data_IF_663062522971
#
_entry.id   IF_663062522971
#
_cell.length_a   1.000
_cell.length_b   1.000
_cell.length_c   1.000
_cell.angle_alpha   90.00
_cell.angle_beta   90.00
_cell.angle_gamma   90.00
#
_symmetry.space_group_name_H-M   'P 1'
#
loop_
_entity.id
_entity.type
_entity.pdbx_description
1 polymer ?
#
# COMPACT_ATOMS: atom_id res chain seq x y z
N UNK A 1 -55.87 89.71 -26.99
CA UNK A 1 -57.06 89.42 -25.64
C UNK A 1 -57.29 90.87 -24.91
N UNK A 2 -56.75 91.71 -24.55
CA UNK A 2 -56.83 92.70 -23.75
C UNK A 2 -57.05 94.01 -24.97
N UNK A 3 -56.59 93.80 -25.91
CA UNK A 3 -56.47 94.88 -27.01
C UNK A 3 -58.09 94.46 -28.01
N UNK A 4 -58.92 93.67 -28.32
CA UNK A 4 -59.60 93.45 -28.78
C UNK A 4 -60.95 93.74 -27.44
N UNK A 5 -60.42 93.37 -26.47
CA UNK A 5 -61.97 93.74 -25.34
C UNK A 5 -61.74 95.08 -25.23
N UNK A 6 -61.12 95.90 -26.03
CA UNK A 6 -60.98 97.49 -25.41
C UNK A 6 -62.03 98.22 -26.51
N UNK A 7 -62.00 97.76 -27.81
CA UNK A 7 -62.89 98.35 -29.08
C UNK A 7 -64.14 97.44 -29.16
N UNK A 8 -65.11 97.21 -28.82
CA UNK A 8 -66.50 96.17 -28.56
C UNK A 8 -67.06 97.35 -27.79
N UNK A 9 -68.78 97.77 -28.77
CA UNK A 9 -69.56 98.51 -28.64
C UNK A 9 -70.89 97.16 -28.38
N UNK A 10 -71.70 97.60 -27.05
CA UNK A 10 -72.75 97.16 -26.86
C UNK A 10 -73.50 96.02 -27.81
N UNK A 11 -73.75 96.26 -29.02
CA UNK A 11 -74.57 95.47 -29.75
C UNK A 11 -73.84 94.90 -31.00
N UNK A 12 -72.66 94.44 -31.05
CA UNK A 12 -71.18 93.62 -31.92
C UNK A 12 -71.49 92.53 -31.28
N UNK A 13 -72.47 91.13 -31.52
CA UNK A 13 -72.29 89.82 -31.29
C UNK A 13 -70.80 89.49 -31.67
N UNK A 14 -69.82 89.65 -31.25
CA UNK A 14 -68.47 88.55 -31.70
C UNK A 14 -67.62 89.27 -32.35
N UNK A 15 -67.10 90.42 -31.55
CA UNK A 15 -65.31 90.80 -32.39
C UNK A 15 -63.89 89.93 -31.99
N UNK A 16 -64.23 88.29 -31.28
CA UNK A 16 -63.34 88.06 -30.29
C UNK A 16 -62.42 86.47 -30.98
N UNK A 17 -64.10 85.65 -31.44
CA UNK A 17 -64.06 84.56 -31.81
C UNK A 17 -63.16 84.00 -33.03
N UNK A 18 -62.72 84.59 -33.94
CA UNK A 18 -61.48 84.36 -34.97
C UNK A 18 -60.08 84.14 -33.89
N UNK A 19 -59.77 85.08 -33.30
CA UNK A 19 -58.77 84.80 -32.28
C UNK A 19 -58.39 84.07 -31.46
N UNK A 20 -59.89 83.67 -30.68
CA UNK A 20 -59.97 82.38 -30.01
C UNK A 20 -59.65 80.95 -30.14
N UNK A 21 -60.40 80.88 -31.45
CA UNK A 21 -60.20 80.26 -32.27
C UNK A 21 -58.53 79.40 -33.27
N UNK A 22 -57.97 80.63 -33.75
CA UNK A 22 -56.78 80.73 -33.51
C UNK A 22 -56.12 80.23 -32.41
N UNK A 23 -55.98 80.42 -31.11
CA UNK A 23 -55.37 80.08 -30.09
C UNK A 23 -55.61 78.71 -29.42
N UNK A 24 -56.78 78.21 -29.47
CA UNK A 24 -57.51 76.70 -29.68
C UNK A 24 -56.74 76.19 -30.79
N UNK A 25 -56.17 76.26 -31.96
CA UNK A 25 -56.18 75.90 -33.01
C UNK A 25 -54.08 75.42 -32.77
N UNK A 26 -53.72 76.53 -32.34
CA UNK A 26 -52.96 76.37 -31.87
C UNK A 26 -52.06 75.66 -30.47
N UNK A 27 -53.38 75.41 -29.14
CA UNK A 27 -53.21 74.65 -28.71
C UNK A 27 -53.34 73.35 -29.30
N UNK A 28 -54.22 73.18 -29.40
CA UNK A 28 -54.56 71.66 -30.25
C UNK A 28 -52.86 70.89 -31.06
N UNK A 29 -52.17 71.58 -31.75
CA UNK A 29 -50.98 71.54 -32.45
C UNK A 29 -50.04 71.56 -31.57
N UNK A 30 -50.05 72.20 -30.12
CA UNK A 30 -48.76 71.63 -29.70
C UNK A 30 -49.21 70.62 -28.92
N UNK A 31 -50.62 70.28 -28.37
CA UNK A 31 -50.78 68.89 -27.57
C UNK A 31 -50.64 67.70 -28.52
N UNK A 32 -50.90 68.01 -29.92
CA UNK A 32 -50.65 66.75 -31.03
C UNK A 32 -49.04 66.23 -31.17
N UNK A 33 -48.41 67.66 -30.76
CA UNK A 33 -46.67 67.59 -30.76
C UNK A 33 -46.21 67.16 -29.96
N UNK A 34 -46.45 67.71 -28.34
CA UNK A 34 -46.25 66.72 -27.40
C UNK A 34 -46.21 65.64 -27.12
N UNK A 35 -48.05 64.96 -27.83
CA UNK A 35 -48.23 63.39 -27.87
C UNK A 35 -47.37 62.68 -28.70
N UNK A 36 -46.94 63.34 -30.06
CA UNK A 36 -45.84 62.42 -30.68
C UNK A 36 -44.81 62.71 -29.89
N UNK A 37 -43.88 63.67 -29.35
CA UNK A 37 -42.80 63.63 -28.65
C UNK A 37 -42.62 62.49 -27.86
N UNK A 38 -43.61 62.64 -27.10
CA UNK A 38 -43.76 60.96 -25.67
C UNK A 38 -44.41 59.98 -26.19
N UNK A 39 -44.57 59.89 -27.31
CA UNK A 39 -45.21 58.63 -27.93
C UNK A 39 -43.13 57.91 -28.54
N UNK A 40 -42.52 59.10 -29.01
CA UNK A 40 -41.40 58.46 -29.78
C UNK A 40 -40.28 58.41 -28.72
N UNK A 41 -40.49 59.25 -27.82
CA UNK A 41 -39.55 58.80 -26.56
C UNK A 41 -39.94 57.32 -26.11
N UNK A 42 -41.17 57.24 -25.59
CA UNK A 42 -41.62 55.63 -25.13
C UNK A 42 -41.07 54.46 -26.25
N UNK A 43 -41.14 54.68 -27.76
CA UNK A 43 -40.46 54.07 -28.32
C UNK A 43 -39.28 54.13 -28.53
N UNK A 44 -38.77 55.05 -27.89
CA UNK A 44 -37.04 54.66 -28.08
C UNK A 44 -36.80 54.28 -26.83
N UNK A 45 -37.21 54.02 -25.59
CA UNK A 45 -36.97 53.28 -24.73
C UNK A 45 -37.39 52.14 -24.79
N UNK A 46 -38.05 51.37 -25.57
CA UNK A 46 -39.03 50.31 -25.20
C UNK A 46 -37.29 49.87 -26.49
N UNK A 47 -37.09 50.51 -27.62
CA UNK A 47 -36.23 49.55 -28.33
C UNK A 47 -34.84 49.64 -27.42
N UNK A 48 -34.37 50.52 -26.38
CA UNK A 48 -33.45 50.69 -25.55
C UNK A 48 -33.49 49.04 -24.64
N UNK A 49 -34.64 49.19 -24.22
CA UNK A 49 -34.91 47.78 -23.47
C UNK A 49 -34.68 46.49 -24.45
N UNK A 50 -35.13 46.67 -24.99
CA UNK A 50 -35.02 45.18 -26.28
C UNK A 50 -33.95 44.81 -26.36
N UNK A 51 -32.57 46.30 -27.10
CA UNK A 51 -31.62 45.99 -26.99
C UNK A 51 -30.56 45.60 -26.10
N UNK A 52 -31.21 45.52 -24.96
CA UNK A 52 -30.53 45.23 -23.26
C UNK A 52 -30.76 43.93 -23.37
N UNK A 53 -31.68 43.33 -23.58
CA UNK A 53 -32.26 42.05 -23.42
C UNK A 53 -31.88 41.22 -24.82
N UNK A 54 -31.28 41.20 -25.50
CA UNK A 54 -31.25 41.09 -27.06
C UNK A 54 -29.10 40.50 -26.37
N UNK A 55 -28.56 41.75 -26.10
CA UNK A 55 -27.57 41.38 -25.43
C UNK A 55 -27.29 40.31 -24.24
N UNK A 56 -28.30 40.58 -23.49
CA UNK A 56 -28.04 39.29 -22.07
C UNK A 56 -28.32 38.23 -22.40
N UNK A 57 -29.26 38.24 -23.62
CA UNK A 57 -29.68 36.36 -24.19
C UNK A 57 -28.50 36.30 -24.79
N UNK A 58 -27.55 36.89 -25.78
CA UNK A 58 -26.75 36.60 -26.59
C UNK A 58 -25.12 36.22 -25.73
N UNK A 59 -25.30 36.48 -24.12
CA UNK A 59 -24.25 36.83 -23.63
C UNK A 59 -24.23 35.21 -22.75
N UNK A 60 -25.63 34.90 -22.83
CA UNK A 60 -26.23 33.96 -22.16
C UNK A 60 -25.44 32.38 -22.67
N UNK A 61 -26.18 32.52 -24.10
CA UNK A 61 -25.90 31.95 -25.28
C UNK A 61 -24.51 31.58 -24.88
N UNK A 62 -23.79 32.01 -25.04
CA UNK A 62 -21.82 32.37 -25.67
C UNK A 62 -21.56 31.48 -24.22
N UNK A 63 -21.87 31.51 -22.82
CA UNK A 63 -21.42 30.95 -21.77
C UNK A 63 -21.77 29.66 -21.60
N UNK A 64 -23.37 29.32 -22.42
CA UNK A 64 -23.59 27.91 -21.87
C UNK A 64 -22.83 27.40 -23.18
N UNK A 65 -22.63 27.67 -24.41
CA UNK A 65 -21.77 27.35 -25.79
C UNK A 65 -20.42 27.01 -24.73
N UNK A 66 -19.99 27.65 -24.32
CA UNK A 66 -18.03 27.89 -23.91
C UNK A 66 -18.15 26.60 -22.50
N UNK A 67 -19.31 26.41 -21.84
CA UNK A 67 -19.11 25.38 -20.76
C UNK A 67 -19.75 23.72 -21.66
N UNK A 68 -20.37 24.02 -22.50
CA UNK A 68 -20.80 22.99 -23.31
C UNK A 68 -19.55 22.15 -24.27
N UNK A 69 -18.46 22.96 -24.76
CA UNK A 69 -17.36 22.69 -25.45
C UNK A 69 -16.58 22.58 -24.55
N UNK A 70 -16.22 22.96 -23.23
CA UNK A 70 -15.33 22.65 -21.86
C UNK A 70 -15.57 21.48 -21.56
N UNK A 71 -17.33 20.88 -21.68
CA UNK A 71 -17.42 19.67 -21.18
C UNK A 71 -16.84 18.46 -22.47
N UNK A 72 -17.10 18.99 -23.41
CA UNK A 72 -16.83 18.01 -24.57
C UNK A 72 -15.37 17.67 -24.60
N UNK A 73 -14.62 18.65 -24.39
CA UNK A 73 -12.39 18.65 -24.57
C UNK A 73 -12.32 17.90 -22.96
N UNK A 74 -13.28 18.11 -22.08
CA UNK A 74 -12.57 17.41 -20.44
C UNK A 74 -13.17 15.95 -20.65
N UNK A 75 -14.01 15.46 -21.47
CA UNK A 75 -14.64 13.75 -21.57
C UNK A 75 -13.93 13.09 -22.11
N UNK A 76 -13.35 11.87 -21.83
CA UNK A 76 -12.19 10.94 -22.21
C UNK A 76 -12.87 10.14 -23.49
N UNK A 77 -12.24 10.34 -24.50
CA UNK A 77 -13.09 9.88 -25.94
C UNK A 77 -13.00 8.24 -25.80
N UNK A 78 -12.34 7.57 -24.62
CA UNK A 78 -12.84 6.14 -23.95
C UNK A 78 -12.51 6.00 -23.40
N UNK A 79 -13.92 5.37 -22.70
CA UNK A 79 -14.07 4.21 -21.17
C UNK A 79 -13.54 3.50 -21.37
N UNK A 80 -12.42 3.56 -20.14
CA UNK A 80 -11.91 2.07 -19.99
C UNK A 80 -12.48 0.91 -19.39
N UNK A 81 -12.92 -0.13 -20.35
CA UNK A 81 -13.58 -1.29 -20.02
C UNK A 81 -12.55 -2.23 -19.64
N UNK A 82 -13.13 -3.25 -18.33
CA UNK A 82 -11.86 -4.43 -18.24
C UNK A 82 -12.53 -5.54 -19.13
N UNK A 83 -11.61 -5.69 -20.05
CA UNK A 83 -11.54 -6.75 -20.61
C UNK A 83 -11.05 -8.35 -20.26
N UNK A 84 -12.79 -8.64 -19.60
CA UNK A 84 -12.62 -10.02 -19.19
C UNK A 84 -12.53 -10.85 -20.28
N UNK A 85 -11.45 -11.99 -19.90
CA UNK A 85 -10.82 -12.62 -20.56
C UNK A 85 -11.07 -14.44 -20.26
N UNK A 86 -12.02 -14.76 -20.22
CA UNK A 86 -11.83 -15.72 -20.19
C UNK A 86 -11.43 -17.24 -21.06
N UNK A 87 -10.18 -17.88 -20.37
CA UNK A 87 -10.04 -18.84 -21.42
C UNK A 87 -9.77 -20.22 -20.79
N UNK A 88 -9.55 -21.04 -21.47
CA UNK A 88 -9.49 -22.80 -21.46
C UNK A 88 -7.81 -23.08 -22.29
N UNK A 89 -6.90 -23.63 -21.37
CA UNK A 89 -5.76 -23.68 -21.60
C UNK A 89 -4.93 -25.01 -21.12
N UNK A 90 -4.27 -26.03 -21.72
CA UNK A 90 -3.49 -26.71 -21.11
C UNK A 90 -2.32 -26.07 -20.18
N UNK A 91 -1.95 -26.75 -18.95
CA UNK A 91 -1.23 -26.44 -18.54
C UNK A 91 -0.27 -27.52 -17.71
N UNK A 92 0.97 -27.85 -17.75
CA UNK A 92 1.93 -28.95 -17.84
C UNK A 92 2.69 -28.62 -16.00
N UNK A 93 2.33 -29.37 -15.39
CA UNK A 93 3.32 -29.19 -14.26
C UNK A 93 4.35 -29.96 -14.38
N UNK A 94 4.94 -29.58 -13.99
CA UNK A 94 6.59 -29.98 -14.35
C UNK A 94 7.29 -29.89 -12.02
N UNK A 95 7.94 -31.29 -12.36
CA UNK A 95 8.19 -31.85 -10.39
C UNK A 95 9.92 -31.63 -10.42
N UNK A 96 10.81 -31.41 -9.37
CA UNK A 96 12.05 -31.83 -9.33
C UNK A 96 11.96 -32.30 -7.82
N UNK A 97 12.32 -33.48 -7.56
CA UNK A 97 12.64 -34.37 -5.74
C UNK A 97 14.52 -34.57 -6.09
N UNK A 98 15.08 -34.35 -5.11
CA UNK A 98 16.17 -34.52 -4.54
C UNK A 98 16.13 -35.57 -3.13
N UNK A 99 16.93 -36.12 -3.08
CA UNK A 99 17.17 -37.04 -1.69
C UNK A 99 18.53 -37.04 -1.58
N UNK A 100 18.77 -37.15 -0.11
CA UNK A 100 19.86 -37.30 0.04
C UNK A 100 19.94 -38.03 1.10
N UNK A 101 20.55 -39.10 1.36
CA UNK A 101 20.77 -39.91 3.06
C UNK A 101 22.00 -40.11 3.57
N UNK A 102 22.41 -39.24 4.58
CA UNK A 102 23.27 -39.84 5.35
C UNK A 102 23.29 -40.86 6.34
N UNK A 103 24.86 -41.21 6.49
CA UNK A 103 24.80 -42.71 7.74
C UNK A 103 25.96 -41.67 8.22
N UNK A 104 25.60 -41.24 9.78
CA UNK A 104 26.05 -40.80 10.95
C UNK A 104 27.16 -42.00 11.50
N UNK A 105 28.20 -42.05 11.63
CA UNK A 105 28.76 -42.38 13.22
C UNK A 105 29.02 -41.75 13.95
N UNK A 106 28.52 -41.44 15.35
CA UNK A 106 29.13 -40.87 16.71
C UNK A 106 29.69 -42.11 17.83
N UNK A 107 30.90 -41.69 18.05
CA UNK A 107 31.84 -43.15 18.82
C UNK A 107 31.52 -41.61 20.48
N UNK A 108 31.86 -42.27 21.49
CA UNK A 108 32.00 -41.93 23.13
C UNK A 108 33.58 -41.89 22.96
N UNK A 109 34.67 -41.30 23.24
CA UNK A 109 35.73 -40.56 23.26
C UNK A 109 36.49 -41.74 24.27
N UNK A 110 35.78 -41.62 25.01
CA UNK A 110 36.15 -42.73 26.74
C UNK A 110 36.08 -44.50 26.90
N UNK A 111 35.35 -44.77 25.81
CA UNK A 111 34.74 -46.08 25.93
C UNK A 111 34.54 -46.93 24.87
N UNK A 112 35.14 -46.43 23.43
CA UNK A 112 34.81 -46.56 21.98
C UNK A 112 33.17 -47.19 21.54
N UNK A 113 32.31 -46.83 22.76
CA UNK A 113 31.07 -47.04 22.35
C UNK A 113 30.31 -46.00 21.14
N UNK A 114 29.49 -46.33 20.57
CA UNK A 114 29.07 -45.36 19.44
C UNK A 114 28.13 -45.01 20.33
N UNK A 115 27.74 -43.62 20.31
CA UNK A 115 26.51 -43.10 20.46
C UNK A 115 25.45 -43.23 19.48
N UNK A 116 25.77 -43.12 18.34
CA UNK A 116 24.91 -43.04 16.67
C UNK A 116 25.66 -44.15 16.26
N UNK A 117 25.07 -45.22 16.55
CA UNK A 117 25.67 -45.98 15.22
C UNK A 117 24.82 -46.47 13.90
N UNK A 118 25.75 -46.22 12.58
CA UNK A 118 25.21 -46.36 11.25
C UNK A 118 23.85 -45.57 10.55
N UNK A 119 23.24 -44.80 11.44
CA UNK A 119 21.72 -44.32 11.66
C UNK A 119 21.49 -43.70 10.28
N UNK A 120 20.82 -44.01 9.38
CA UNK A 120 20.36 -43.27 8.07
C UNK A 120 19.31 -41.83 8.27
N UNK A 121 20.20 -40.82 7.63
CA UNK A 121 18.90 -39.85 7.74
C UNK A 121 18.66 -39.20 6.27
N UNK A 122 17.63 -39.01 6.29
CA UNK A 122 17.04 -38.61 4.91
C UNK A 122 16.79 -37.30 4.58
N UNK A 123 17.11 -36.95 3.53
CA UNK A 123 16.73 -35.11 3.88
C UNK A 123 16.44 -35.22 1.99
N UNK A 124 15.45 -34.29 1.89
CA UNK A 124 14.84 -33.81 0.43
C UNK A 124 14.29 -32.48 0.20
N UNK A 125 14.57 -32.54 -0.80
CA UNK A 125 13.89 -31.22 -1.57
C UNK A 125 12.78 -31.48 -2.60
N UNK A 126 12.22 -30.62 -2.84
CA UNK A 126 11.51 -30.69 -4.17
C UNK A 126 10.72 -29.25 -4.17
N UNK A 127 11.00 -28.99 -5.64
CA UNK A 127 10.32 -27.91 -6.17
C UNK A 127 9.25 -28.39 -7.25
N UNK A 128 8.32 -27.47 -7.77
CA UNK A 128 6.66 -27.66 -8.77
C UNK A 128 7.07 -26.08 -9.51
N UNK A 129 6.61 -26.32 -10.77
CA UNK A 129 6.37 -25.29 -11.29
C UNK A 129 5.12 -25.40 -12.28
N UNK A 130 4.41 -24.43 -12.82
CA UNK A 130 3.16 -25.10 -14.08
C UNK A 130 3.99 -24.10 -14.51
N UNK A 131 4.00 -24.85 -16.03
CA UNK A 131 3.97 -23.99 -17.62
C UNK A 131 2.76 -23.74 -18.68
N UNK A 132 2.61 -23.02 -19.09
CA UNK A 132 1.59 -23.17 -20.26
C UNK A 132 2.09 -22.55 -21.66
N UNK A 133 2.07 -23.06 -22.88
CA UNK A 133 2.38 -22.65 -24.18
C UNK A 133 1.95 -21.32 -24.72
N UNK A 134 2.52 -20.44 -25.35
CA UNK A 134 2.20 -19.03 -25.86
C UNK A 134 1.19 -19.09 -26.45
N UNK A 135 0.05 -18.62 -26.21
CA UNK A 135 -1.82 -18.32 -26.52
C UNK A 135 -1.56 -16.83 -27.09
N UNK A 136 -1.00 -16.83 -28.72
CA UNK A 136 -0.97 -16.27 -29.61
C UNK A 136 -2.05 -15.34 -29.80
N UNK A 137 -2.32 -13.96 -29.45
CA UNK A 137 -4.03 -13.11 -30.25
C UNK A 137 -4.64 -13.45 -29.07
N UNK A 138 -4.39 -14.19 -27.61
CA UNK A 138 -5.31 -14.06 -26.82
C UNK A 138 -4.84 -12.34 -25.87
N UNK A 139 -5.14 -12.89 -24.30
CA UNK A 139 -4.75 -11.36 -23.70
C UNK A 139 -3.72 -11.39 -23.24
N UNK A 140 -2.88 -10.43 -22.75
CA UNK A 140 -1.29 -10.09 -22.82
C UNK A 140 -1.11 -11.04 -21.86
N UNK A 141 -1.54 -11.07 -20.90
CA UNK A 141 -0.50 -12.21 -19.91
C UNK A 141 -0.32 -13.29 -20.03
N UNK A 142 -1.38 -14.16 -20.73
CA UNK A 142 -1.03 -15.52 -21.78
C UNK A 142 -0.34 -15.79 -22.97
N UNK A 143 -0.29 -14.43 -23.82
CA UNK A 143 0.06 -14.33 -24.66
C UNK A 143 1.85 -14.51 -25.14
N UNK A 144 2.52 -14.45 -24.07
CA UNK A 144 3.97 -14.78 -23.55
C UNK A 144 4.14 -16.13 -23.63
N UNK A 145 3.00 -16.73 -23.23
CA UNK A 145 3.70 -18.26 -22.26
C UNK A 145 4.04 -18.20 -21.11
N UNK A 146 4.40 -19.23 -19.83
CA UNK A 146 5.20 -19.10 -18.90
C UNK A 146 5.97 -20.44 -19.30
N UNK A 147 7.27 -20.35 -19.14
CA UNK A 147 8.81 -20.70 -19.05
C UNK A 147 8.86 -21.41 -18.03
N UNK A 148 9.10 -22.30 -17.92
CA UNK A 148 9.48 -23.56 -16.96
C UNK A 148 11.15 -22.80 -15.84
N UNK A 149 10.63 -22.68 -14.63
CA UNK A 149 11.24 -21.98 -14.06
C UNK A 149 11.39 -23.31 -12.42
N UNK A 150 12.10 -24.05 -13.12
CA UNK A 150 12.77 -24.74 -11.97
C UNK A 150 13.70 -24.77 -11.68
N UNK A 151 14.25 -25.21 -9.99
CA UNK A 151 15.71 -24.47 -9.49
C UNK A 151 16.54 -25.73 -9.92
N UNK A 152 17.55 -24.72 -10.32
CA UNK A 152 19.00 -25.54 -10.89
C UNK A 152 19.63 -26.52 -10.06
N UNK A 153 20.21 -27.84 -10.60
CA UNK A 153 21.13 -28.90 -9.76
C UNK A 153 22.16 -28.08 -8.60
N UNK A 154 22.34 -27.10 -8.51
CA UNK A 154 23.12 -26.47 -7.74
C UNK A 154 22.75 -26.10 -6.83
N UNK A 155 21.15 -25.37 -7.09
CA UNK A 155 20.19 -24.67 -6.12
C UNK A 155 19.48 -26.12 -5.33
N UNK A 156 19.21 -27.12 -5.95
CA UNK A 156 18.79 -28.41 -5.13
C UNK A 156 20.29 -28.93 -4.17
N UNK A 157 21.03 -28.78 -4.53
CA UNK A 157 22.26 -29.75 -3.77
C UNK A 157 22.42 -28.50 -2.96
N UNK A 158 22.47 -27.64 -3.03
CA UNK A 158 23.16 -25.89 -2.03
C UNK A 158 22.07 -26.19 -1.33
N UNK A 159 20.36 -26.49 -1.17
CA UNK A 159 19.58 -26.42 -0.29
C UNK A 159 19.71 -27.88 0.70
N UNK A 160 20.05 -28.50 -0.06
CA UNK A 160 20.16 -29.92 0.58
C UNK A 160 21.11 -30.27 1.58
N UNK A 161 22.49 -29.15 1.22
CA UNK A 161 23.48 -29.43 1.94
C UNK A 161 23.25 -28.78 2.63
N UNK A 162 22.89 -27.84 2.78
CA UNK A 162 22.61 -26.58 4.02
C UNK A 162 21.68 -27.39 4.74
N UNK A 163 20.69 -28.06 4.59
CA UNK A 163 19.56 -29.00 5.38
C UNK A 163 20.09 -29.68 6.26
N UNK A 164 21.30 -30.22 5.35
CA UNK A 164 22.46 -31.36 6.30
C UNK A 164 23.24 -31.48 7.21
N UNK A 165 23.80 -29.78 6.57
CA UNK A 165 24.93 -29.15 7.83
C UNK A 165 24.09 -28.43 9.30
N UNK A 166 22.61 -28.14 8.53
CA UNK A 166 22.46 -27.50 10.34
C UNK A 166 21.87 -28.51 10.80
N UNK A 167 21.39 -30.15 10.30
CA UNK A 167 20.78 -31.08 11.42
C UNK A 167 22.11 -31.60 11.77
N UNK A 168 22.89 -31.89 11.14
CA UNK A 168 24.51 -32.56 11.60
C UNK A 168 24.72 -31.60 12.72
N UNK A 169 24.89 -29.91 12.46
CA UNK A 169 25.36 -29.26 13.70
C UNK A 169 24.80 -29.62 14.96
N UNK A 170 22.99 -29.84 14.66
CA UNK A 170 22.43 -29.64 15.90
C UNK A 170 22.55 -30.85 17.24
N UNK A 171 22.31 -31.82 15.82
CA UNK A 171 22.63 -33.32 16.06
C UNK A 171 24.19 -33.48 17.30
N UNK A 172 25.36 -33.12 16.47
CA UNK A 172 26.12 -33.08 17.39
C UNK A 172 26.39 -32.12 18.70
N UNK A 173 25.64 -31.16 18.76
CA UNK A 173 26.07 -30.66 19.61
C UNK A 173 24.85 -30.70 21.19
N UNK A 174 23.66 -31.70 20.55
CA UNK A 174 22.92 -32.38 21.25
C UNK A 174 23.60 -33.45 22.17
N UNK A 175 24.45 -33.49 21.33
CA UNK A 175 24.66 -34.86 22.01
C UNK A 175 26.51 -34.67 22.84
N UNK A 176 26.70 -33.55 22.09
CA UNK A 176 27.91 -33.25 23.13
C UNK A 176 27.04 -32.54 24.64
N UNK A 177 25.96 -31.86 24.62
CA UNK A 177 25.25 -31.08 25.75
C UNK A 177 24.80 -32.34 26.67
N UNK A 178 24.06 -33.20 25.74
CA UNK A 178 24.00 -34.80 26.85
C UNK A 178 25.17 -34.90 27.39
N UNK A 179 26.07 -35.49 26.86
CA UNK A 179 27.28 -35.80 27.56
C UNK A 179 27.82 -34.95 28.79
N UNK A 180 27.75 -33.85 28.36
CA UNK A 180 27.92 -32.55 29.07
C UNK A 180 27.05 -32.61 30.78
N UNK A 181 25.83 -32.84 30.41
CA UNK A 181 25.27 -32.74 31.25
C UNK A 181 24.98 -34.29 32.01
N UNK A 182 25.94 -35.61 31.89
CA UNK A 182 26.39 -36.75 32.45
C UNK A 182 26.65 -36.18 33.48
N UNK A 183 28.57 -35.57 33.29
CA UNK A 183 29.00 -35.05 34.63
C UNK A 183 28.49 -34.22 35.35
N UNK A 184 27.29 -33.18 35.27
CA UNK A 184 26.79 -32.85 35.74
C UNK A 184 25.85 -33.32 36.88
N UNK A 185 25.53 -34.62 36.32
CA UNK A 185 24.39 -35.34 37.12
C UNK A 185 25.00 -36.38 37.83
N UNK A 186 26.07 -36.58 37.06
CA UNK A 186 27.33 -37.26 38.26
C UNK A 186 27.56 -36.88 39.47
N UNK A 187 28.50 -35.63 39.11
CA UNK A 187 28.50 -34.50 40.22
C UNK A 187 27.42 -34.27 41.21
N UNK A 188 25.93 -33.98 41.17
CA UNK A 188 25.05 -34.04 42.01
C UNK A 188 24.98 -35.61 42.55
N UNK A 189 25.09 -36.69 42.06
CA UNK A 189 25.20 -37.79 42.97
C UNK A 189 25.82 -37.75 43.99
N UNK A 190 27.41 -37.20 43.51
CA UNK A 190 28.66 -37.83 44.72
C UNK A 190 28.64 -36.91 45.60
N UNK A 191 28.41 -35.90 45.28
CA UNK A 191 27.85 -34.63 46.60
C UNK A 191 26.73 -34.95 47.11
N UNK A 192 25.21 -35.30 46.59
CA UNK A 192 24.63 -36.01 47.64
C UNK A 192 25.16 -37.65 48.54
N UNK A 193 25.97 -38.08 47.61
CA UNK A 193 26.50 -39.31 48.68
C UNK A 193 27.85 -38.47 49.80
N UNK A 194 28.06 -37.23 49.83
CA UNK A 194 28.99 -37.12 50.76
C UNK A 194 30.66 -37.47 49.35
N UNK A 195 30.85 -37.68 48.43
CA UNK A 195 32.20 -38.28 48.00
C UNK A 195 32.61 -36.83 47.48
N UNK A 196 33.21 -35.48 48.31
CA UNK A 196 33.61 -34.50 47.52
C UNK A 196 34.31 -34.73 46.46
N UNK A 197 35.47 -35.59 46.93
CA UNK A 197 36.69 -35.24 45.65
C UNK A 197 35.76 -36.22 44.32
N UNK A 198 35.21 -36.86 44.67
CA UNK A 198 34.53 -37.22 43.01
C UNK A 198 33.70 -36.33 42.49
N UNK A 199 32.80 -35.65 43.37
CA UNK A 199 31.58 -34.62 43.13
C UNK A 199 32.99 -33.44 42.35
N UNK A 200 33.71 -33.05 43.21
CA UNK A 200 34.93 -31.61 42.52
C UNK A 200 35.11 -32.25 40.99
N UNK A 201 35.75 -33.73 40.91
CA UNK A 201 36.00 -33.87 39.68
C UNK A 201 35.32 -34.12 38.61
N UNK A 202 33.97 -34.34 38.64
CA UNK A 202 32.89 -34.68 37.68
C UNK A 202 32.41 -32.98 37.63
N UNK A 203 32.32 -32.13 38.48
CA UNK A 203 31.92 -30.50 38.03
C UNK A 203 32.94 -29.82 37.41
N UNK A 204 34.29 -30.32 37.76
CA UNK A 204 35.34 -29.51 36.83
C UNK A 204 34.97 -30.25 35.54
N UNK A 205 35.10 -31.49 35.40
CA UNK A 205 34.65 -32.05 33.57
C UNK A 205 33.58 -30.86 33.00
N UNK A 206 32.04 -30.88 33.91
CA UNK A 206 31.21 -30.21 33.58
C UNK A 206 31.39 -29.02 33.52
N UNK A 207 32.21 -28.19 33.93
CA UNK A 207 32.91 -26.99 33.48
C UNK A 207 33.90 -26.71 32.16
N UNK A 208 34.52 -27.79 32.41
CA UNK A 208 35.91 -27.38 31.47
C UNK A 208 35.28 -27.77 29.66
N UNK A 209 34.17 -28.58 29.83
CA UNK A 209 33.34 -28.79 28.83
C UNK A 209 32.24 -27.98 28.18
N UNK A 210 32.30 -26.97 28.79
CA UNK A 210 30.96 -26.25 28.76
C UNK A 210 31.40 -24.96 28.05
N UNK A 211 30.00 -23.97 27.84
CA UNK A 211 30.23 -22.87 27.26
C UNK A 211 31.15 -22.07 28.19
N UNK A 212 31.51 -21.05 28.26
CA UNK A 212 31.61 -19.92 29.27
C UNK A 212 30.92 -19.78 30.17
N UNK A 213 29.86 -19.08 29.60
CA UNK A 213 28.52 -18.92 30.23
C UNK A 213 27.96 -19.91 30.81
N UNK A 214 28.12 -20.29 31.93
CA UNK A 214 27.39 -21.28 32.46
C UNK A 214 25.95 -21.08 33.62
N UNK A 215 24.80 -21.45 33.50
CA UNK A 215 23.79 -21.24 34.44
C UNK A 215 23.69 -20.94 35.95
N UNK A 216 24.62 -21.69 36.20
CA UNK A 216 24.64 -22.41 37.53
C UNK A 216 26.12 -22.01 38.11
N UNK A 217 26.19 -20.96 37.72
CA UNK A 217 28.00 -20.35 37.83
C UNK A 217 28.23 -20.17 39.42
N UNK A 218 27.28 -19.42 40.30
CA UNK A 218 27.18 -18.85 41.52
C UNK A 218 27.06 -20.46 42.43
N UNK A 219 26.56 -21.10 42.09
CA UNK A 219 26.00 -22.42 43.11
C UNK A 219 27.50 -23.14 42.47
N UNK A 220 28.03 -23.37 41.38
CA UNK A 220 29.39 -24.33 41.21
C UNK A 220 30.40 -23.32 42.17
N UNK A 221 30.32 -22.17 42.01
CA UNK A 221 31.56 -21.37 42.84
C UNK A 221 31.49 -21.17 44.28
N UNK A 222 30.02 -21.65 45.08
CA UNK A 222 29.82 -21.63 45.78
C UNK A 222 30.29 -23.10 46.54
N UNK A 223 30.26 -24.10 45.55
CA UNK A 223 30.57 -25.50 46.10
C UNK A 223 31.95 -25.64 46.06
N UNK A 224 32.83 -25.26 45.15
CA UNK A 224 34.40 -25.06 44.79
C UNK A 224 35.25 -24.33 46.41
N UNK A 225 33.99 -23.54 46.21
CA UNK A 225 34.88 -22.52 47.61
C UNK A 225 34.60 -23.35 48.49
N UNK A 226 33.37 -24.16 49.35
CA UNK A 226 33.78 -24.99 50.38
C UNK A 226 34.91 -26.34 50.47
N UNK A 227 34.68 -26.82 49.67
CA UNK A 227 35.00 -27.61 49.05
C UNK A 227 37.23 -27.87 48.63
N UNK A 228 36.93 -26.97 48.25
CA UNK A 228 38.97 -26.65 47.58
C UNK A 228 39.43 -24.83 48.11
N UNK A 229 38.15 -24.43 48.92
CA UNK A 229 38.81 -22.49 48.80
C UNK A 229 38.86 -22.21 47.30
N UNK A 230 38.16 -22.38 46.58
CA UNK A 230 38.18 -22.08 45.18
C UNK A 230 36.86 -21.25 44.83
N UNK A 231 37.19 -19.68 45.15
CA UNK A 231 36.11 -18.55 45.77
C UNK A 231 35.41 -18.57 44.02
N UNK A 232 36.48 -18.37 43.02
CA UNK A 232 36.40 -17.86 41.75
C UNK A 232 36.48 -18.49 40.75
N UNK A 233 35.32 -19.15 40.30
CA UNK A 233 35.21 -20.22 38.73
C UNK A 233 36.09 -19.56 37.37
N UNK A 234 36.09 -18.10 37.60
CA UNK A 234 37.11 -17.10 36.25
C UNK A 234 38.34 -17.69 36.20
N UNK A 235 38.86 -18.06 37.52
CA UNK A 235 40.19 -18.56 37.33
C UNK A 235 40.66 -19.82 36.47
N UNK A 236 39.57 -20.43 36.95
CA UNK A 236 39.85 -22.41 36.14
C UNK A 236 39.63 -22.04 34.63
N UNK A 237 39.31 -20.94 33.81
CA UNK A 237 39.16 -20.73 32.42
C UNK A 237 40.22 -20.23 31.77
N UNK A 238 41.59 -19.49 32.53
CA UNK A 238 42.67 -19.03 32.51
C UNK A 238 43.89 -20.04 31.82
N UNK A 239 43.91 -21.22 31.49
CA UNK A 239 44.01 -22.16 31.72
C UNK A 239 43.92 -23.18 30.04
#
# INVERSE_FOLDING_TARGET
MEQCRAKASPDDSSPCSSEESNLRSKQGWLDSARNRVESARSKADRLRNDVSNIRDRRDSARQSRDQKNSELLNTPEKIAVDKYCPHKYQVEQHGVTAQVTLKLTMDELADDKSIVANQPFKYGSQAGDETFPAQVGRCAEVAGGDALKLPSEVDLRKDLMTKVVRDLRSKVMASYDAYRRGFLAAARRDEAAGLNDQATESYVRYVLTGPHALTDKDKLAAFFSRTRGIGKLDALWRF
#
